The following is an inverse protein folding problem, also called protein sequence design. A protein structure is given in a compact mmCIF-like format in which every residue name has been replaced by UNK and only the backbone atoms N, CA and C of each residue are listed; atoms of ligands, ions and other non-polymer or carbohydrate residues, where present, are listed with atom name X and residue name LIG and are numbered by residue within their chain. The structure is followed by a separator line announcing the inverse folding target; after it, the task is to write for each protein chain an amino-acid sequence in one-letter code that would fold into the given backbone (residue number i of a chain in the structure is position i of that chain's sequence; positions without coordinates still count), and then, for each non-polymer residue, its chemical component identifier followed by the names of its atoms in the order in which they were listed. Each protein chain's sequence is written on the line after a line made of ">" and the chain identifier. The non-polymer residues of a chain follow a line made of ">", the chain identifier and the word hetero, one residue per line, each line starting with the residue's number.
data_IF_633129403414
#
_entry.id   IF_633129403414
#
_cell.length_a   1.000
_cell.length_b   1.000
_cell.length_c   1.000
_cell.angle_alpha   90.00
_cell.angle_beta   90.00
_cell.angle_gamma   90.00
#
_symmetry.space_group_name_H-M   'P 1'
#
loop_
_entity.id
_entity.type
_entity.pdbx_description
1 polymer ?
#
# COMPACT_ATOMS: atom_id res chain seq x y z
N UNK A 1 -7.27 -41.20 -13.94
CA UNK A 1 -7.35 -39.15 -13.86
C UNK A 1 -7.72 -39.32 -15.10
N UNK A 2 -9.32 -38.87 -14.37
CA UNK A 2 -9.85 -37.43 -15.54
C UNK A 2 -9.50 -36.41 -15.55
N UNK A 3 -9.32 -35.78 -16.91
CA UNK A 3 -8.92 -34.39 -17.41
C UNK A 3 -10.42 -34.05 -17.85
N UNK A 4 -10.89 -33.24 -16.91
CA UNK A 4 -12.22 -32.34 -17.10
C UNK A 4 -11.79 -31.00 -18.21
N UNK A 5 -11.50 -31.42 -19.40
CA UNK A 5 -11.05 -30.59 -20.19
C UNK A 5 -12.67 -29.38 -20.26
N UNK A 6 -12.60 -28.01 -19.30
CA UNK A 6 -13.13 -27.13 -19.36
C UNK A 6 -13.21 -26.86 -21.32
N UNK A 7 -14.69 -26.56 -21.71
CA UNK A 7 -14.52 -26.06 -23.25
C UNK A 7 -13.47 -24.24 -23.33
N UNK A 8 -12.74 -25.01 -24.28
CA UNK A 8 -11.60 -24.17 -24.55
C UNK A 8 -11.97 -22.75 -24.94
N UNK A 9 -12.69 -22.04 -24.63
CA UNK A 9 -13.15 -20.71 -24.91
C UNK A 9 -11.91 -20.25 -24.98
N UNK A 10 -11.94 -19.40 -26.44
CA UNK A 10 -11.51 -18.36 -27.03
C UNK A 10 -10.87 -17.30 -26.61
N UNK A 11 -10.24 -16.46 -26.51
CA UNK A 11 -9.79 -14.97 -25.98
C UNK A 11 -10.84 -14.40 -26.79
N UNK A 12 -11.68 -13.62 -26.49
CA UNK A 12 -12.69 -12.66 -26.95
C UNK A 12 -11.62 -11.24 -28.03
N UNK A 13 -11.99 -11.70 -29.19
CA UNK A 13 -11.47 -10.29 -30.36
C UNK A 13 -12.22 -9.54 -30.39
N UNK A 14 -11.82 -8.20 -30.65
CA UNK A 14 -12.42 -6.85 -31.46
C UNK A 14 -13.18 -6.37 -30.45
N UNK A 15 -12.66 -6.64 -28.91
CA UNK A 15 -14.06 -5.86 -27.68
C UNK A 15 -14.54 -4.72 -28.37
N UNK A 16 -14.61 -3.74 -28.81
CA UNK A 16 -14.82 -2.46 -29.27
C UNK A 16 -15.72 -2.95 -30.31
N UNK A 17 -16.29 -3.97 -30.79
CA UNK A 17 -17.19 -4.28 -31.73
C UNK A 17 -18.36 -4.91 -30.87
N UNK A 18 -18.00 -5.26 -29.48
CA UNK A 18 -19.05 -5.91 -28.58
C UNK A 18 -19.72 -4.99 -28.46
N UNK A 19 -21.53 -5.06 -27.95
CA UNK A 19 -22.95 -4.44 -28.13
C UNK A 19 -22.36 -4.36 -26.62
N UNK A 20 -22.01 -5.06 -25.58
CA UNK A 20 -22.10 -5.53 -24.18
C UNK A 20 -21.18 -4.42 -23.94
N UNK A 21 -19.66 -4.46 -24.61
CA UNK A 21 -18.63 -3.43 -24.09
C UNK A 21 -18.67 -2.08 -24.32
N UNK A 22 -19.65 -1.85 -25.48
CA UNK A 22 -19.78 -0.42 -25.87
C UNK A 22 -20.89 0.31 -25.20
N UNK A 23 -22.11 -0.51 -24.60
CA UNK A 23 -23.05 0.02 -23.50
C UNK A 23 -22.23 -0.13 -22.16
N UNK A 24 -20.90 -1.11 -21.26
CA UNK A 24 -20.12 -0.78 -20.65
C UNK A 24 -19.52 0.32 -20.50
N UNK A 25 -18.96 0.99 -21.55
CA UNK A 25 -18.40 1.95 -21.97
C UNK A 25 -19.26 3.28 -21.56
N UNK A 26 -20.40 3.08 -22.51
CA UNK A 26 -21.23 4.08 -22.14
C UNK A 26 -21.69 4.67 -20.44
N UNK A 27 -21.88 3.23 -19.95
CA UNK A 27 -22.27 3.93 -18.62
C UNK A 27 -21.33 4.28 -17.73
N UNK A 28 -19.99 3.73 -18.29
CA UNK A 28 -18.88 4.09 -17.30
C UNK A 28 -18.34 5.71 -17.45
N UNK A 29 -18.70 5.91 -18.27
CA UNK A 29 -18.23 7.58 -18.99
C UNK A 29 -19.39 8.31 -18.41
N UNK A 30 -20.14 7.71 -18.68
CA UNK A 30 -21.60 8.75 -17.69
C UNK A 30 -21.29 8.30 -15.92
N UNK A 31 -20.97 7.74 -15.31
CA UNK A 31 -20.59 7.30 -14.18
C UNK A 31 -19.55 8.36 -13.61
N UNK A 32 -18.67 8.37 -14.74
CA UNK A 32 -17.40 9.50 -14.42
C UNK A 32 -18.17 10.82 -14.60
N UNK A 33 -18.24 11.02 -15.69
CA UNK A 33 -19.22 12.34 -15.47
C UNK A 33 -20.13 12.86 -14.83
N UNK A 34 -20.60 11.78 -14.18
CA UNK A 34 -21.54 12.15 -12.97
C UNK A 34 -20.76 12.27 -11.97
N UNK A 35 -20.25 11.76 -11.31
CA UNK A 35 -19.15 11.84 -10.11
C UNK A 35 -18.18 12.80 -10.16
N UNK A 36 -17.71 12.92 -10.89
CA UNK A 36 -17.16 14.72 -11.56
C UNK A 36 -17.72 16.08 -11.07
N UNK A 37 -19.11 16.00 -11.84
CA UNK A 37 -20.32 16.75 -11.68
C UNK A 37 -20.25 17.25 -10.19
N UNK A 38 -20.42 16.31 -10.08
CA UNK A 38 -21.49 16.08 -8.55
C UNK A 38 -20.90 15.76 -7.02
N UNK A 39 -19.18 15.38 -7.22
CA UNK A 39 -18.73 15.19 -6.03
C UNK A 39 -19.12 13.87 -5.39
N UNK A 40 -19.98 12.69 -5.88
CA UNK A 40 -20.94 11.77 -4.95
C UNK A 40 -20.45 10.53 -6.06
N UNK A 41 -20.53 9.31 -5.02
CA UNK A 41 -20.50 8.04 -5.39
C UNK A 41 -21.20 7.16 -4.72
N UNK A 42 -21.39 6.03 -5.28
CA UNK A 42 -21.85 5.49 -4.37
C UNK A 42 -21.22 4.79 -2.66
N UNK A 43 -20.22 5.04 -3.08
CA UNK A 43 -19.29 4.84 -1.45
C UNK A 43 -18.88 5.62 -0.83
N UNK A 44 -19.32 7.14 -1.17
CA UNK A 44 -19.17 8.23 -0.49
C UNK A 44 -19.25 9.72 -1.15
N UNK A 45 -18.81 10.20 -0.66
CA UNK A 45 -17.70 11.66 -1.35
C UNK A 45 -16.65 11.46 -1.83
N UNK A 46 -16.97 12.18 -3.30
CA UNK A 46 -15.29 11.84 -4.29
C UNK A 46 -14.89 13.43 -4.17
N UNK A 47 -13.62 13.67 -4.05
CA UNK A 47 -12.99 14.81 -4.20
C UNK A 47 -12.69 15.17 -5.43
N UNK A 48 -13.84 15.90 -6.17
CA UNK A 48 -13.55 15.86 -7.78
C UNK A 48 -13.02 17.05 -7.81
N UNK A 49 -12.69 18.14 -7.19
CA UNK A 49 -11.77 19.04 -7.39
C UNK A 49 -10.31 18.81 -6.90
N UNK A 50 -9.79 18.27 -6.67
CA UNK A 50 -8.53 18.15 -5.80
C UNK A 50 -7.96 16.60 -6.28
N UNK A 51 -8.81 15.43 -6.84
CA UNK A 51 -8.06 14.27 -7.27
C UNK A 51 -8.05 14.66 -8.69
N UNK A 52 -6.77 13.43 -8.89
CA UNK A 52 -6.25 13.30 -10.14
C UNK A 52 -6.42 12.10 -10.74
N UNK A 53 -6.86 10.93 -12.19
CA UNK A 53 -6.99 9.91 -12.62
C UNK A 53 -6.57 9.85 -14.02
N UNK A 54 -6.04 9.02 -14.25
CA UNK A 54 -5.90 7.98 -15.50
C UNK A 54 -6.56 6.85 -15.47
N UNK A 55 -7.51 6.58 -16.65
CA UNK A 55 -7.82 5.25 -16.83
C UNK A 55 -7.56 4.91 -18.26
N UNK A 56 -6.97 3.78 -18.10
CA UNK A 56 -7.82 3.07 -19.68
C UNK A 56 -7.91 1.59 -19.57
N UNK A 57 -8.15 1.30 -20.53
CA UNK A 57 -8.77 -0.33 -20.91
C UNK A 57 -8.10 -0.66 -22.15
N UNK A 58 -7.39 -1.60 -22.10
CA UNK A 58 -7.03 -2.32 -23.26
C UNK A 58 -7.00 -3.62 -23.44
N UNK A 59 -6.70 -4.49 -24.26
CA UNK A 59 -6.51 -5.82 -24.65
C UNK A 59 -5.47 -6.48 -25.46
N UNK A 60 -4.68 -7.36 -25.53
CA UNK A 60 -4.19 -7.81 -25.79
C UNK A 60 -4.02 -8.56 -27.49
N UNK A 61 -5.36 -8.19 -28.00
CA UNK A 61 -5.59 -8.34 -29.10
C UNK A 61 -6.11 -7.52 -29.59
N UNK A 62 -6.06 -6.40 -29.42
CA UNK A 62 -7.55 -4.71 -29.97
C UNK A 62 -5.52 -3.90 -29.83
N UNK A 63 -5.12 -3.82 -31.15
CA UNK A 63 -3.90 -2.54 -31.24
C UNK A 63 -4.18 -1.34 -30.71
N UNK A 64 -5.58 -0.82 -30.37
CA UNK A 64 -6.37 0.08 -30.00
C UNK A 64 -6.57 0.31 -28.39
N UNK A 65 -6.16 1.30 -27.96
CA UNK A 65 -7.43 1.17 -26.73
C UNK A 65 -8.64 1.21 -26.77
N UNK A 66 -9.57 0.51 -25.74
CA UNK A 66 -10.70 0.48 -25.78
C UNK A 66 -11.43 1.29 -24.96
N UNK A 67 -10.72 2.16 -24.12
CA UNK A 67 -11.60 3.24 -23.26
C UNK A 67 -10.24 4.04 -22.71
N UNK A 68 -10.27 5.64 -23.20
CA UNK A 68 -8.98 6.35 -22.15
C UNK A 68 -10.31 7.63 -21.39
N UNK A 69 -9.78 7.88 -20.48
CA UNK A 69 -10.15 8.64 -19.44
C UNK A 69 -9.41 9.48 -18.23
N UNK A 70 -9.01 11.33 -18.54
CA UNK A 70 -8.06 11.78 -17.91
C UNK A 70 -8.62 12.97 -16.76
N UNK A 71 -8.68 12.73 -15.73
CA UNK A 71 -9.35 13.97 -14.81
C UNK A 71 -8.07 14.79 -14.01
N UNK A 72 -8.12 16.38 -14.34
CA UNK A 72 -7.16 16.77 -13.48
C UNK A 72 -7.54 17.82 -12.51
N UNK A 73 -7.38 17.31 -11.58
CA UNK A 73 -7.48 18.27 -10.18
C UNK A 73 -6.97 19.37 -10.43
N UNK A 74 -7.63 20.57 -9.33
CA UNK A 74 -6.91 21.87 -9.27
C UNK A 74 -5.24 22.04 -8.78
N UNK A 75 -5.17 21.05 -7.81
CA UNK A 75 -3.83 20.46 -7.26
C UNK A 75 -2.55 20.42 -8.83
N UNK A 76 -3.18 19.88 -9.87
CA UNK A 76 -2.30 20.14 -11.02
C UNK A 76 -1.34 20.99 -11.45
N UNK A 77 -2.90 22.43 -12.02
CA UNK A 77 -3.01 23.51 -12.21
C UNK A 77 -1.98 24.21 -11.58
N UNK A 78 -1.87 24.28 -9.94
CA UNK A 78 -1.46 25.00 -9.33
C UNK A 78 0.18 24.41 -8.67
N UNK A 79 0.41 23.16 -8.78
CA UNK A 79 1.50 22.66 -8.26
C UNK A 79 2.98 23.68 -8.84
N UNK A 80 4.29 23.94 -8.94
CA UNK A 80 4.91 24.59 -9.00
C UNK A 80 5.76 23.72 -10.24
N UNK A 81 5.97 21.89 -9.88
CA UNK A 81 6.51 20.91 -10.01
C UNK A 81 5.60 19.94 -10.71
N UNK A 82 5.91 19.58 -12.01
CA UNK A 82 5.07 17.95 -12.23
C UNK A 82 4.50 18.27 -13.49
N UNK A 83 3.77 17.56 -13.66
CA UNK A 83 2.53 17.34 -14.47
C UNK A 83 1.19 18.32 -14.49
N UNK A 84 1.14 19.10 -15.73
CA UNK A 84 -0.43 19.90 -15.80
C UNK A 84 -1.46 19.81 -15.94
N UNK A 85 -1.29 18.92 -16.78
CA UNK A 85 -2.68 17.84 -17.58
C UNK A 85 -2.31 16.76 -17.62
N UNK A 86 -2.73 15.91 -17.13
CA UNK A 86 -2.80 14.87 -17.34
C UNK A 86 -2.94 13.71 -18.97
N UNK A 87 -2.49 13.42 -19.12
CA UNK A 87 -2.12 11.99 -20.32
C UNK A 87 -1.51 11.14 -20.51
N UNK A 88 -1.25 10.32 -21.92
CA UNK A 88 -1.11 9.21 -21.76
C UNK A 88 1.03 9.07 -21.61
N UNK A 89 1.57 9.88 -21.41
CA UNK A 89 3.02 10.56 -20.88
C UNK A 89 3.04 10.49 -19.71
N UNK A 90 1.97 10.55 -18.26
CA UNK A 90 2.23 11.24 -17.47
C UNK A 90 2.35 9.90 -16.41
N UNK A 91 3.47 10.36 -15.14
CA UNK A 91 3.90 9.82 -14.23
C UNK A 91 3.64 9.13 -13.13
N UNK A 92 3.23 8.05 -12.66
CA UNK A 92 2.27 8.12 -11.76
C UNK A 92 2.98 7.47 -10.40
N UNK A 93 3.56 7.82 -9.25
CA UNK A 93 4.15 6.48 -8.23
C UNK A 93 3.11 5.91 -7.99
N UNK A 94 3.05 4.17 -8.23
CA UNK A 94 2.27 3.25 -8.38
C UNK A 94 2.65 2.82 -6.48
N UNK A 95 3.17 3.21 -5.89
CA UNK A 95 3.50 2.68 -4.22
C UNK A 95 3.52 1.08 -3.90
N UNK A 96 2.62 0.74 -3.50
CA UNK A 96 2.45 -1.05 -3.15
C UNK A 96 2.67 -1.78 -4.28
N UNK A 97 2.38 -1.49 -5.83
CA UNK A 97 1.92 -2.28 -6.91
C UNK A 97 3.60 -2.73 -6.98
N UNK A 98 4.46 -1.70 -6.62
CA UNK A 98 6.37 -2.19 -6.87
C UNK A 98 6.79 -3.50 -6.68
N UNK A 99 5.34 -3.74 -5.46
CA UNK A 99 6.04 -5.22 -4.45
C UNK A 99 6.07 -6.68 -6.16
N UNK A 100 4.56 -6.66 -6.46
CA UNK A 100 4.58 -7.19 -7.90
C UNK A 100 5.93 -7.10 -8.83
N UNK A 101 6.91 -6.43 -8.94
CA UNK A 101 7.84 -6.10 -9.42
C UNK A 101 8.88 -7.04 -8.92
N UNK A 102 8.78 -6.41 -7.41
CA UNK A 102 10.05 -7.03 -6.88
C UNK A 102 9.71 -8.84 -7.03
N UNK A 103 8.85 -9.20 -6.64
CA UNK A 103 8.50 -10.58 -6.43
C UNK A 103 8.90 -11.37 -8.13
N UNK A 104 8.37 -10.93 -8.88
CA UNK A 104 8.93 -10.94 -10.54
C UNK A 104 9.84 -11.00 -10.92
N UNK A 105 10.83 -10.11 -10.05
CA UNK A 105 12.03 -10.20 -10.54
C UNK A 105 13.17 -10.97 -9.99
N UNK A 106 12.36 -11.82 -8.41
CA UNK A 106 13.37 -12.78 -7.73
C UNK A 106 12.73 -13.39 -8.59
N UNK A 107 11.49 -14.17 -9.35
CA UNK A 107 11.13 -15.42 -9.21
C UNK A 107 12.61 -15.62 -10.75
N UNK A 108 11.76 -14.08 -11.74
CA UNK A 108 12.95 -14.74 -12.88
C UNK A 108 14.49 -14.79 -12.86
N UNK A 109 15.12 -13.98 -11.19
CA UNK A 109 16.41 -14.30 -11.28
C UNK A 109 16.75 -15.15 -10.02
N UNK A 110 16.07 -15.89 -9.38
CA UNK A 110 16.55 -16.78 -8.18
C UNK A 110 15.15 -18.01 -8.38
N UNK A 111 14.35 -18.38 -9.94
CA UNK A 111 13.11 -19.36 -9.43
C UNK A 111 12.27 -18.91 -7.96
N UNK A 112 11.27 -20.31 -7.86
CA UNK A 112 10.94 -20.13 -6.70
C UNK A 112 11.25 -21.14 -5.80
N UNK A 113 12.12 -21.79 -6.01
CA UNK A 113 13.12 -23.00 -5.11
C UNK A 113 13.67 -22.13 -3.61
N UNK A 114 13.40 -20.84 -3.87
CA UNK A 114 14.75 -20.15 -2.66
C UNK A 114 13.17 -19.49 -1.88
N UNK A 115 11.63 -19.79 -2.09
CA UNK A 115 10.94 -19.48 -1.07
C UNK A 115 10.93 -20.17 0.25
N UNK A 116 11.12 -21.33 0.21
CA UNK A 116 11.73 -22.15 1.45
C UNK A 116 12.73 -21.72 2.33
N UNK A 117 14.10 -20.76 1.93
CA UNK A 117 15.00 -20.82 2.43
C UNK A 117 14.90 -19.88 3.68
N UNK A 118 15.26 -19.47 4.55
CA UNK A 118 14.83 -18.81 5.83
C UNK A 118 15.96 -17.31 5.39
N UNK A 119 15.01 -16.42 5.98
CA UNK A 119 15.58 -14.96 5.14
C UNK A 119 17.27 -14.54 5.75
N UNK A 120 17.29 -15.27 7.38
CA UNK A 120 19.13 -14.95 7.97
C UNK A 120 19.89 -15.85 7.10
N UNK A 121 19.33 -17.10 6.21
CA UNK A 121 20.70 -17.34 4.95
C UNK A 121 21.02 -16.41 4.32
N UNK A 122 20.88 -15.33 4.13
CA UNK A 122 20.69 -14.49 2.79
C UNK A 122 21.36 -12.79 3.86
N UNK A 123 20.45 -12.54 5.18
CA UNK A 123 20.76 -11.77 6.00
C UNK A 123 20.94 -11.59 7.51
N UNK A 124 22.40 -12.34 8.25
CA UNK A 124 22.24 -12.91 8.92
C UNK A 124 22.30 -12.15 10.29
N UNK A 125 21.96 -11.04 9.71
CA UNK A 125 21.64 -9.90 10.99
C UNK A 125 20.69 -9.67 11.82
N UNK A 126 19.56 -10.32 11.09
CA UNK A 126 18.58 -10.09 11.27
C UNK A 126 18.45 -11.08 12.73
N UNK A 127 18.96 -12.44 12.87
CA UNK A 127 18.56 -12.92 13.89
C UNK A 127 19.48 -11.94 15.21
N UNK A 128 20.91 -11.71 15.14
CA UNK A 128 21.33 -10.93 15.77
C UNK A 128 20.66 -9.75 16.35
N UNK A 129 19.61 -8.77 15.25
CA UNK A 129 18.92 -8.04 15.88
C UNK A 129 17.77 -8.11 16.68
N UNK A 130 17.26 -9.23 16.60
CA UNK A 130 16.22 -10.09 17.04
C UNK A 130 16.72 -10.13 18.67
N UNK A 131 17.73 -10.46 18.67
CA UNK A 131 18.49 -10.86 20.33
C UNK A 131 19.16 -9.99 21.01
N UNK A 132 19.03 -8.34 20.09
CA UNK A 132 19.60 -7.19 20.74
C UNK A 132 18.03 -6.58 21.28
N UNK A 133 16.72 -7.03 21.11
CA UNK A 133 15.98 -6.18 21.25
C UNK A 133 15.51 -6.06 22.90
N UNK A 134 15.36 -5.17 23.06
CA UNK A 134 15.14 -4.94 24.95
C UNK A 134 13.44 -5.77 25.44
N UNK A 135 13.21 -6.23 24.86
CA UNK A 135 12.97 -7.74 25.65
C UNK A 135 12.89 -8.93 25.36
N UNK A 136 13.86 -9.63 24.50
CA UNK A 136 13.97 -10.42 23.58
C UNK A 136 14.07 -12.08 24.74
N UNK A 137 14.67 -11.57 25.89
CA UNK A 137 14.48 -12.74 26.93
C UNK A 137 13.26 -12.77 27.83
N UNK A 138 11.88 -11.59 27.59
CA UNK A 138 10.98 -12.03 28.32
C UNK A 138 9.71 -12.38 28.13
N UNK A 139 9.29 -12.78 26.51
CA UNK A 139 8.11 -12.88 25.62
C UNK A 139 8.77 -13.24 24.38
N UNK A 140 8.56 -14.89 23.63
CA UNK A 140 8.51 -14.84 22.53
C UNK A 140 7.88 -14.17 21.63
N UNK A 141 6.68 -13.94 21.83
CA UNK A 141 6.19 -13.00 20.85
C UNK A 141 6.14 -11.67 21.05
N UNK A 142 7.32 -10.68 21.84
CA UNK A 142 7.63 -9.94 21.72
C UNK A 142 9.14 -9.36 20.64
N UNK A 143 8.94 -10.67 19.93
CA UNK A 143 10.17 -10.34 18.97
C UNK A 143 10.07 -11.29 17.79
N UNK A 144 10.13 -11.38 16.49
CA UNK A 144 10.24 -11.71 15.82
C UNK A 144 11.48 -12.72 15.13
N UNK A 145 11.00 -14.56 15.54
CA UNK A 145 12.29 -15.09 15.03
C UNK A 145 12.50 -15.33 13.89
N UNK A 146 13.48 -14.60 13.18
CA UNK A 146 14.05 -14.60 11.93
C UNK A 146 14.01 -15.68 11.38
N UNK A 147 14.80 -16.41 12.13
CA UNK A 147 15.62 -18.26 11.71
C UNK A 147 14.16 -18.83 11.24
N UNK A 148 12.92 -18.27 11.53
CA UNK A 148 11.48 -19.41 11.25
C UNK A 148 11.25 -18.55 9.71
N UNK A 149 11.20 -17.21 9.65
CA UNK A 149 10.76 -16.46 8.71
C UNK A 149 11.51 -16.79 7.00
N UNK A 150 11.07 -17.52 5.57
CA UNK A 150 11.03 -17.69 5.05
C UNK A 150 10.78 -16.10 4.10
N UNK A 151 11.72 -16.77 2.87
CA UNK A 151 11.63 -15.36 1.94
C UNK A 151 10.23 -15.52 1.38
N UNK A 152 10.00 -16.90 0.99
CA UNK A 152 8.43 -17.10 0.38
C UNK A 152 6.93 -16.12 1.38
N UNK A 153 7.33 -16.04 2.57
CA UNK A 153 6.66 -15.74 3.67
C UNK A 153 6.65 -14.10 3.62
N UNK A 154 7.43 -13.77 3.06
CA UNK A 154 7.73 -12.73 2.64
C UNK A 154 6.81 -12.14 1.88
N UNK A 155 7.31 -12.61 0.75
CA UNK A 155 6.70 -12.44 -0.34
C UNK A 155 5.05 -12.38 -0.75
N UNK A 156 4.64 -13.33 -0.13
CA UNK A 156 3.17 -13.25 0.52
C UNK A 156 2.59 -12.51 1.60
N UNK A 157 3.23 -12.03 2.47
CA UNK A 157 2.77 -11.23 3.42
C UNK A 157 2.20 -12.22 4.58
N UNK A 158 2.94 -13.50 4.56
CA UNK A 158 2.55 -14.27 5.58
C UNK A 158 3.32 -14.32 6.50
N UNK A 159 4.47 -13.61 7.02
CA UNK A 159 5.62 -14.03 7.50
C UNK A 159 5.06 -13.54 9.07
N UNK A 160 3.73 -13.28 9.39
CA UNK A 160 3.26 -12.78 10.67
C UNK A 160 4.36 -11.53 11.52
N UNK A 161 5.06 -10.91 10.58
CA UNK A 161 5.82 -9.98 11.23
C UNK A 161 4.78 -8.26 11.38
N UNK A 162 4.84 -7.71 12.21
CA UNK A 162 4.10 -6.47 12.38
C UNK A 162 4.25 -5.34 12.09
N UNK A 163 3.98 -4.97 10.96
CA UNK A 163 3.68 -3.68 10.06
C UNK A 163 4.47 -2.72 11.19
N UNK A 164 5.46 -1.92 9.92
CA UNK A 164 6.59 -1.42 10.67
C UNK A 164 5.43 0.45 10.05
N UNK A 165 4.69 0.82 11.47
CA UNK A 165 3.70 1.88 11.05
C UNK A 165 3.74 2.94 12.06
N UNK A 166 4.72 3.08 12.76
CA UNK A 166 5.49 3.96 13.72
C UNK A 166 5.73 4.91 12.81
N UNK A 167 5.68 5.21 11.68
CA UNK A 167 5.81 6.65 11.02
C UNK A 167 4.92 7.22 10.10
N UNK A 168 3.90 6.12 9.72
CA UNK A 168 2.74 6.88 9.41
C UNK A 168 1.22 6.36 9.96
N UNK A 169 1.20 6.68 11.23
CA UNK A 169 -0.46 6.46 11.34
C UNK A 169 -0.76 5.74 12.08
N UNK A 170 0.01 4.74 12.86
CA UNK A 170 -0.70 3.78 14.12
C UNK A 170 -1.31 4.92 14.54
N UNK A 171 -2.50 5.02 15.52
CA UNK A 171 -3.20 5.69 16.39
C UNK A 171 -2.58 6.66 17.58
N UNK A 172 -1.06 6.47 17.95
CA UNK A 172 -0.65 6.84 18.17
C UNK A 172 0.52 8.06 18.31
N UNK A 173 0.14 8.08 16.28
CA UNK A 173 0.89 9.18 16.18
C UNK A 173 -0.18 10.45 16.25
N UNK A 174 -1.38 10.23 15.54
CA UNK A 174 -2.48 11.18 15.39
C UNK A 174 -3.19 11.05 17.31
N UNK A 175 -2.98 10.12 17.95
CA UNK A 175 -3.49 10.42 19.40
C UNK A 175 -2.33 11.27 19.97
N UNK A 176 -1.36 11.90 20.05
CA UNK A 176 -0.30 12.76 19.94
C UNK A 176 -0.50 14.04 20.01
N UNK A 177 -1.66 14.13 20.51
CA UNK A 177 -2.45 15.40 20.61
C UNK A 177 -3.66 16.10 20.12
N UNK A 178 -3.87 15.35 19.17
CA UNK A 178 -5.03 15.43 17.67
C UNK A 178 -6.43 14.85 17.81
N UNK A 179 -6.24 13.61 18.65
CA UNK A 179 -7.88 13.07 18.57
C UNK A 179 -7.86 12.58 20.27
N UNK A 180 -8.71 12.97 20.89
CA UNK A 180 -8.88 12.31 22.33
C UNK A 180 -9.52 11.54 22.57
N UNK A 181 -8.60 10.80 23.04
CA UNK A 181 -8.50 8.92 22.72
C UNK A 181 -10.00 8.21 23.74
N UNK A 182 -10.35 8.97 24.66
CA UNK A 182 -11.88 9.05 25.42
C UNK A 182 -13.21 9.30 24.50
N UNK A 183 -12.73 9.93 23.69
CA UNK A 183 -13.92 9.89 23.20
C UNK A 183 -14.28 9.08 21.80
N UNK A 184 -13.25 8.03 21.70
CA UNK A 184 -13.08 6.55 21.24
C UNK A 184 -13.54 6.02 21.48
N UNK A 185 -14.15 6.10 22.98
CA UNK A 185 -14.06 4.74 23.91
C UNK A 185 -13.12 4.43 24.74
N UNK A 186 -11.26 4.58 24.21
CA UNK A 186 -10.77 4.13 24.89
C UNK A 186 -10.39 4.74 26.20
N UNK A 187 -9.75 3.94 27.21
CA UNK A 187 -9.61 4.47 28.59
C UNK A 187 -8.29 5.93 28.59
N UNK A 188 -8.62 6.67 29.82
CA UNK A 188 -7.71 7.88 29.50
C UNK A 188 -6.16 7.37 30.12
N UNK A 189 -5.43 7.34 29.13
CA UNK A 189 -3.73 7.47 29.12
C UNK A 189 -2.92 7.99 30.43
N UNK A 190 -2.54 7.36 31.53
CA UNK A 190 -2.36 7.81 32.25
C UNK A 190 -0.70 8.62 32.00
N UNK A 191 -0.18 9.76 32.89
CA UNK A 191 1.16 9.79 32.36
C UNK A 191 2.53 9.04 32.32
N UNK A 192 1.90 7.97 33.15
CA UNK A 192 2.74 7.27 33.50
C UNK A 192 3.07 6.07 32.03
N UNK A 193 2.17 5.95 31.71
CA UNK A 193 2.10 4.77 30.72
C UNK A 193 2.12 5.24 29.11
N UNK A 194 3.04 6.09 28.54
CA UNK A 194 3.77 6.52 27.58
C UNK A 194 4.95 5.78 27.41
N UNK A 195 4.48 4.55 26.34
CA UNK A 195 5.57 3.60 25.64
C UNK A 195 5.96 4.38 24.96
N UNK A 196 7.57 4.09 25.24
CA UNK A 196 9.00 4.69 24.30
C UNK A 196 9.01 3.84 22.84
N UNK A 197 8.14 3.18 22.24
CA UNK A 197 8.10 2.07 21.10
C UNK A 197 8.15 2.79 20.38
N UNK A 198 8.26 4.24 20.19
CA UNK A 198 8.14 4.82 18.37
C UNK A 198 9.03 5.44 18.10
N UNK A 199 10.33 4.62 18.50
CA UNK A 199 11.83 5.22 17.56
C UNK A 199 12.56 6.63 18.25
N UNK A 200 11.78 7.23 18.82
CA UNK A 200 12.33 8.61 19.05
C UNK A 200 13.28 8.64 19.61
N UNK A 201 14.42 9.10 19.55
CA UNK A 201 15.80 9.72 19.93
C UNK A 201 15.42 9.81 21.31
N UNK A 202 16.20 9.84 22.74
CA UNK A 202 15.94 10.26 24.10
C UNK A 202 16.35 11.73 23.90
N UNK A 203 15.31 12.20 24.70
CA UNK A 203 15.45 13.98 24.97
C UNK A 203 16.63 14.28 25.62
N UNK A 204 17.07 15.22 25.44
CA UNK A 204 18.21 15.23 26.05
C UNK A 204 17.66 15.95 27.69
N UNK A 205 18.23 15.56 28.79
CA UNK A 205 18.04 15.53 30.24
C UNK A 205 18.41 16.81 30.56
N UNK A 206 16.87 17.42 31.43
CA UNK A 206 16.92 18.67 32.12
C UNK A 206 18.11 18.91 32.75
N UNK A 207 18.88 20.12 32.73
CA UNK A 207 19.84 20.68 32.80
C UNK A 207 19.52 21.18 35.06
N UNK A 208 19.74 20.62 35.05
CA UNK A 208 20.03 21.01 36.93
C UNK A 208 20.67 22.11 37.27
N UNK A 209 19.89 23.68 36.87
CA UNK A 209 20.36 24.32 37.51
C UNK A 209 20.84 24.39 39.30
N UNK A 210 22.10 24.03 39.21
CA UNK A 210 22.49 24.09 40.73
C UNK A 210 22.33 25.44 41.15
N UNK A 211 21.39 25.51 42.51
CA UNK A 211 21.24 27.23 42.88
C UNK A 211 21.92 27.34 43.66
N UNK A 212 23.20 28.32 44.37
CA UNK A 212 23.61 28.43 44.90
C UNK A 212 22.86 29.50 46.14
#
# INVERSE_FOLDING_TARGET
>A
MMIFKSPDFLAPKNLCSSAAIQAAITNLTQVLSETLSTGKTAYGPFDATNSSYALEIFSNHDPNLIFSNYSNGQYLANSPTGVKNIDTNTIFRIGSLTKLLTVYTFLVNAGDIKFNDPVTKYIPELAAAAAASLNATQNPIDTVDWNDITLGELASQTAGIGRDYAGFGELASPLNGAINASALGLPPLANTSLLLCAGAPPAPAPNSSRAS
#
